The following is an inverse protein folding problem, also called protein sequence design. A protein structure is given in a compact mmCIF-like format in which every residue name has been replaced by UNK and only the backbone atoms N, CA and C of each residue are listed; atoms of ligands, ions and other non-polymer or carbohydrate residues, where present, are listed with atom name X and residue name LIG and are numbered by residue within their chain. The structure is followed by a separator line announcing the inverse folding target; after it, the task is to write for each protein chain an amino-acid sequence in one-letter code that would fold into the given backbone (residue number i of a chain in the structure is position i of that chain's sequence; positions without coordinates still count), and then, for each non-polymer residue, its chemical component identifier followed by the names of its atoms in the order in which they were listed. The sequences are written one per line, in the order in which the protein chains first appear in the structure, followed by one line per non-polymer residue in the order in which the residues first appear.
data_IF_643553885600
#
_entry.id   IF_643553885600
#
_cell.length_a   1.000
_cell.length_b   1.000
_cell.length_c   1.000
_cell.angle_alpha   90.00
_cell.angle_beta   90.00
_cell.angle_gamma   90.00
#
_symmetry.space_group_name_H-M   'P 1'
#
loop_
_entity.id
_entity.type
_entity.pdbx_description
1 polymer ?
#
# COMPACT_ATOMS: atom_id res chain seq x y z
N UNK A 1 9.70 -0.98 11.08
CA UNK A 1 8.92 -0.63 9.68
C UNK A 1 8.65 -2.19 8.38
N UNK A 2 7.72 -1.55 7.51
CA UNK A 2 7.82 -2.65 6.42
C UNK A 2 7.80 -1.77 5.43
N UNK A 3 8.42 -2.40 4.47
CA UNK A 3 8.12 -1.96 2.47
C UNK A 3 7.14 -3.05 2.08
N UNK A 4 6.49 -2.19 1.56
CA UNK A 4 5.65 -3.31 0.28
C UNK A 4 5.34 -2.79 -0.71
N UNK A 5 5.55 -3.37 -1.54
CA UNK A 5 5.33 -2.79 -3.44
C UNK A 5 5.05 -4.03 -4.18
N UNK A 6 4.36 -3.48 -5.23
CA UNK A 6 4.38 -4.79 -6.21
C UNK A 6 5.35 -4.56 -7.27
N UNK A 7 5.11 -5.65 -8.29
CA UNK A 7 6.04 -6.14 -9.13
C UNK A 7 5.34 -7.35 -10.48
N UNK A 8 5.76 -7.17 -11.16
CA UNK A 8 5.75 -8.39 -12.35
C UNK A 8 6.48 -9.65 -12.41
N UNK A 9 7.01 -9.71 -10.98
CA UNK A 9 8.48 -11.04 -11.12
C UNK A 9 7.61 -12.32 -9.73
N UNK A 10 7.54 -13.17 -9.93
CA UNK A 10 7.12 -14.24 -9.21
C UNK A 10 8.55 -14.82 -8.30
N UNK A 11 8.25 -15.43 -7.10
CA UNK A 11 9.50 -16.19 -6.34
C UNK A 11 9.93 -16.84 -6.97
N UNK A 12 9.74 -17.63 -8.48
CA UNK A 12 10.41 -18.50 -9.10
C UNK A 12 10.93 -17.77 -10.32
N UNK A 13 10.88 -16.60 -10.36
CA UNK A 13 11.45 -15.64 -11.62
C UNK A 13 12.83 -14.73 -10.77
N UNK A 14 12.59 -14.04 -9.63
CA UNK A 14 13.29 -13.78 -9.09
C UNK A 14 13.36 -13.65 -7.21
N UNK A 15 13.98 -13.57 -6.60
CA UNK A 15 14.39 -13.16 -5.15
C UNK A 15 13.21 -11.86 -4.94
N UNK A 16 13.08 -11.63 -4.68
CA UNK A 16 12.29 -10.17 -4.04
C UNK A 16 13.01 -9.95 -2.43
N UNK A 17 13.98 -8.33 -2.57
CA UNK A 17 14.88 -8.38 -1.18
C UNK A 17 14.49 -6.35 -1.20
N UNK A 18 14.88 -5.86 -0.22
CA UNK A 18 15.14 -4.55 -0.12
C UNK A 18 16.25 -4.26 0.28
N UNK A 19 16.89 -3.46 -0.47
CA UNK A 19 18.63 -2.81 0.08
C UNK A 19 18.04 -1.63 0.94
N UNK A 20 18.48 -1.64 2.15
CA UNK A 20 18.71 -0.20 2.98
C UNK A 20 19.69 -0.54 4.70
N UNK A 21 19.36 0.35 5.00
CA UNK A 21 20.97 1.22 5.62
C UNK A 21 20.42 3.02 6.42
N UNK A 22 21.61 2.93 7.56
CA UNK A 22 21.61 4.60 7.36
C UNK A 22 22.03 5.29 6.83
N UNK A 23 21.69 6.67 6.19
CA UNK A 23 21.92 7.19 5.27
C UNK A 23 23.24 7.99 5.40
N UNK A 24 24.21 6.87 4.78
CA UNK A 24 25.25 7.19 4.30
C UNK A 24 26.36 5.97 4.98
N UNK A 25 25.60 4.88 5.16
CA UNK A 25 26.76 3.77 6.24
C UNK A 25 26.05 2.87 5.04
N UNK A 26 27.26 1.36 5.37
CA UNK A 26 26.78 0.50 4.67
C UNK A 26 25.05 -0.21 4.53
N UNK A 27 25.21 -0.63 3.35
CA UNK A 27 23.71 -1.28 3.26
C UNK A 27 23.55 -2.88 3.56
N UNK A 28 22.64 -2.72 4.29
CA UNK A 28 22.01 -4.56 4.48
C UNK A 28 20.80 -4.74 3.31
N UNK A 29 21.09 -6.24 3.26
CA UNK A 29 19.45 -6.23 2.48
C UNK A 29 18.91 -7.97 3.60
N UNK A 30 17.06 -7.23 3.29
CA UNK A 30 16.14 -7.91 3.62
C UNK A 30 15.73 -8.60 2.83
N UNK A 31 14.63 -9.99 2.91
CA UNK A 31 14.35 -10.59 2.23
C UNK A 31 12.56 -10.21 2.09
N UNK A 32 12.25 -10.95 1.02
CA UNK A 32 10.69 -10.02 1.54
C UNK A 32 9.89 -11.12 1.07
N UNK A 33 8.56 -11.58 2.03
CA UNK A 33 7.07 -12.53 1.84
C UNK A 33 6.52 -11.69 0.57
N UNK A 34 6.35 -12.48 -0.37
CA UNK A 34 5.22 -12.85 -1.70
C UNK A 34 4.02 -12.89 -1.58
N UNK A 35 3.37 -12.17 -1.78
CA UNK A 35 1.83 -12.72 -2.19
C UNK A 35 1.11 -12.25 -3.35
N UNK A 36 0.22 -12.89 -3.83
CA UNK A 36 -0.71 -12.46 -5.07
C UNK A 36 -2.48 -13.44 -4.41
N UNK A 37 -2.88 -12.88 -5.51
CA UNK A 37 -4.42 -13.07 -5.61
C UNK A 37 -5.12 -13.40 -7.06
N UNK A 38 -5.84 -14.33 -7.33
CA UNK A 38 -6.37 -14.63 -8.70
C UNK A 38 -7.60 -14.18 -8.75
N UNK A 39 -8.20 -14.34 -10.51
CA UNK A 39 -9.55 -13.61 -10.37
C UNK A 39 -10.66 -14.64 -9.22
N UNK A 40 -10.47 -15.54 -8.84
CA UNK A 40 -11.15 -16.65 -8.23
C UNK A 40 -11.36 -16.75 -6.50
N UNK A 41 -9.93 -15.27 -5.94
CA UNK A 41 -10.06 -14.54 -4.58
C UNK A 41 -11.37 -14.04 -4.32
N UNK A 42 -11.78 -13.16 -5.68
CA UNK A 42 -13.01 -12.42 -5.50
C UNK A 42 -14.30 -13.25 -5.35
N UNK A 43 -15.70 -12.38 -4.83
CA UNK A 43 -16.30 -12.69 -4.13
C UNK A 43 -17.37 -12.63 -5.35
N UNK A 44 -17.04 -11.77 -6.66
CA UNK A 44 -18.26 -11.26 -7.05
C UNK A 44 -17.93 -10.22 -8.22
N UNK A 45 -19.10 -9.59 -8.90
CA UNK A 45 -18.43 -8.81 -9.97
C UNK A 45 -18.69 -7.56 -9.10
N UNK A 46 -18.05 -6.66 -9.99
CA UNK A 46 -17.20 -6.53 -10.94
C UNK A 46 -15.98 -7.63 -10.75
N UNK A 47 -15.43 -7.84 -9.79
CA UNK A 47 -14.05 -7.93 -9.39
C UNK A 47 -13.64 -9.24 -9.86
N UNK A 48 -14.81 -10.42 -10.31
CA UNK A 48 -14.27 -11.50 -10.66
C UNK A 48 -14.81 -12.01 -12.19
N UNK A 49 -15.16 -10.72 -12.97
CA UNK A 49 -15.33 -10.77 -14.21
C UNK A 49 -14.63 -9.82 -14.84
N UNK A 50 -15.55 -8.89 -15.39
CA UNK A 50 -15.30 -7.96 -16.11
C UNK A 50 -13.98 -6.68 -16.21
N UNK A 51 -14.37 -6.33 -14.44
CA UNK A 51 -13.15 -5.52 -13.66
C UNK A 51 -12.26 -6.44 -13.21
N UNK A 52 -11.58 -7.24 -13.34
CA UNK A 52 -11.12 -8.23 -13.41
C UNK A 52 -9.58 -7.54 -13.89
N UNK A 53 -8.55 -7.48 -13.01
CA UNK A 53 -6.93 -7.07 -13.82
C UNK A 53 -6.29 -8.13 -13.06
N UNK A 54 -5.11 -8.85 -13.92
CA UNK A 54 -3.77 -9.54 -12.60
C UNK A 54 -3.20 -8.27 -11.62
N UNK A 55 -2.56 -8.45 -10.40
CA UNK A 55 -2.23 -7.90 -9.75
C UNK A 55 -0.69 -7.70 -9.31
N UNK A 56 -0.25 -8.90 -10.07
CA UNK A 56 1.12 -9.14 -10.31
C UNK A 56 1.62 -10.05 -9.11
N UNK A 57 2.66 -9.20 -8.82
CA UNK A 57 3.27 -9.88 -7.19
C UNK A 57 3.28 -8.90 -6.19
N UNK A 58 2.95 -8.57 -5.14
CA UNK A 58 2.85 -8.15 -3.96
C UNK A 58 4.10 -8.30 -2.54
N UNK A 59 5.04 -8.05 -2.75
CA UNK A 59 6.08 -8.04 -1.77
C UNK A 59 6.15 -7.09 -0.13
N UNK A 60 6.57 -7.91 0.61
CA UNK A 60 6.28 -7.00 1.94
C UNK A 60 7.84 -7.44 2.52
N UNK A 61 9.04 -6.57 2.70
CA UNK A 61 10.29 -6.74 3.65
C UNK A 61 10.00 -6.14 4.79
N UNK A 62 10.66 -6.52 6.13
CA UNK A 62 10.45 -6.68 7.87
C UNK A 62 12.16 -5.51 7.39
N UNK A 63 11.86 -4.51 7.80
CA UNK A 63 13.02 -3.56 8.36
C UNK A 63 13.05 -3.68 9.83
N UNK A 64 13.88 -4.22 10.59
CA UNK A 64 13.93 -4.29 11.72
C UNK A 64 15.28 -3.64 12.58
N UNK A 65 15.03 -3.46 14.02
CA UNK A 65 16.51 -2.95 14.80
C UNK A 65 16.59 -1.36 14.03
N UNK A 66 15.59 -0.84 13.96
CA UNK A 66 15.69 0.89 13.44
C UNK A 66 16.30 1.18 14.79
N UNK A 67 17.38 2.64 15.07
CA UNK A 67 17.73 3.41 15.71
C UNK A 67 16.81 4.60 15.95
N UNK A 68 15.65 5.49 16.62
CA UNK A 68 15.04 6.22 16.56
C UNK A 68 15.14 7.46 15.89
N UNK A 69 14.38 7.57 15.25
CA UNK A 69 14.61 9.09 14.90
C UNK A 69 15.73 9.35 13.79
N UNK A 70 16.29 8.31 13.47
CA UNK A 70 17.81 8.44 11.77
C UNK A 70 16.52 8.30 10.77
N UNK A 71 17.65 8.56 9.89
CA UNK A 71 17.02 8.60 8.53
C UNK A 71 17.53 7.35 7.94
N UNK A 72 17.03 6.50 7.22
CA UNK A 72 17.50 5.36 6.15
C UNK A 72 17.04 5.49 4.80
N UNK A 73 17.78 5.21 4.00
CA UNK A 73 17.46 4.86 2.57
C UNK A 73 17.37 3.55 2.30
N UNK A 74 16.57 3.40 1.28
CA UNK A 74 16.52 2.33 0.90
C UNK A 74 16.06 1.93 -0.85
N UNK A 75 16.03 0.36 -1.43
CA UNK A 75 15.54 0.65 -2.70
C UNK A 75 15.22 -1.02 -2.42
N UNK A 76 14.13 -1.39 -3.45
CA UNK A 76 13.57 -2.69 -3.74
C UNK A 76 14.27 -3.47 -4.93
N UNK A 77 14.44 -4.70 -4.86
CA UNK A 77 15.57 -5.69 -5.43
C UNK A 77 14.60 -7.00 -6.18
N UNK A 78 14.97 -7.29 -6.67
CA UNK A 78 14.94 -8.57 -7.55
C UNK A 78 15.99 -8.95 -8.46
N UNK A 79 16.50 -10.03 -7.25
CA UNK A 79 17.66 -10.75 -8.34
C UNK A 79 16.94 -11.64 -8.86
N UNK A 80 16.91 -11.74 -10.11
CA UNK A 80 16.80 -12.94 -11.15
C UNK A 80 17.99 -13.79 -11.53
N UNK A 81 16.84 -15.68 -11.53
CA UNK A 81 17.76 -16.63 -11.73
C UNK A 81 19.31 -16.81 -12.03
N UNK A 82 19.38 -15.69 -13.13
CA UNK A 82 20.58 -15.67 -13.77
C UNK A 82 21.89 -14.78 -12.85
N UNK A 83 21.75 -14.50 -11.81
CA UNK A 83 22.53 -13.61 -11.26
C UNK A 83 22.19 -12.06 -10.83
N UNK A 84 21.56 -11.78 -12.17
CA UNK A 84 21.47 -9.92 -12.77
C UNK A 84 20.33 -9.53 -11.44
N UNK A 85 20.78 -8.40 -11.06
CA UNK A 85 19.53 -7.63 -10.13
C UNK A 85 19.21 -6.44 -10.82
N UNK A 86 17.92 -6.28 -10.96
CA UNK A 86 16.90 -5.17 -11.04
C UNK A 86 16.67 -4.54 -9.74
N UNK A 87 16.99 -2.85 -9.79
CA UNK A 87 16.52 -2.27 -8.93
C UNK A 87 15.71 -1.26 -9.06
N UNK A 88 15.06 -0.92 -8.14
CA UNK A 88 14.11 0.21 -7.93
C UNK A 88 15.26 1.62 -8.08
N UNK A 89 14.53 2.92 -8.04
CA UNK A 89 15.01 4.08 -7.61
C UNK A 89 15.30 4.30 -5.98
N UNK A 90 16.38 4.99 -5.58
CA UNK A 90 16.44 5.22 -3.95
C UNK A 90 15.87 5.83 -3.47
N UNK A 91 14.90 5.43 -2.09
CA UNK A 91 14.01 6.07 -0.96
C UNK A 91 14.42 5.90 0.22
N UNK A 92 14.13 7.15 1.11
CA UNK A 92 14.22 7.13 2.48
C UNK A 92 13.33 7.76 3.34
N UNK A 93 13.37 6.91 4.27
CA UNK A 93 12.54 7.60 5.61
C UNK A 93 13.02 7.90 6.77
N UNK A 94 12.49 8.53 7.57
CA UNK A 94 12.80 8.85 9.04
C UNK A 94 12.19 7.51 9.76
N UNK A 95 13.21 6.98 10.47
CA UNK A 95 12.39 6.11 11.73
C UNK A 95 11.62 6.83 12.73
N UNK A 96 10.69 6.27 13.16
CA UNK A 96 9.73 6.22 14.37
C UNK A 96 10.59 7.11 15.72
N UNK A 97 9.76 8.09 16.54
CA UNK A 97 10.38 7.99 17.62
C UNK A 97 10.60 6.76 18.41
N UNK A 98 11.25 6.40 19.14
CA UNK A 98 10.57 5.55 20.04
C UNK A 98 9.09 6.03 21.61
N UNK A 99 8.94 4.85 21.67
CA UNK A 99 7.59 5.19 22.39
C UNK A 99 7.88 5.57 23.86
N UNK A 100 7.02 6.87 24.19
CA UNK A 100 7.25 7.75 25.31
C UNK A 100 8.09 9.12 24.65
N UNK A 101 8.62 9.38 23.69
CA UNK A 101 9.89 10.34 23.17
C UNK A 101 9.30 11.38 23.26
N UNK A 102 10.06 12.54 24.08
CA UNK A 102 9.05 13.84 24.09
C UNK A 102 9.60 14.64 23.28
N UNK A 103 8.97 14.97 21.98
CA UNK A 103 9.92 15.65 20.68
C UNK A 103 8.07 15.70 20.32
N UNK A 104 8.47 16.77 19.19
CA UNK A 104 7.17 17.41 18.31
C UNK A 104 6.71 16.14 17.34
N UNK A 105 5.39 15.64 17.23
CA UNK A 105 5.26 14.89 16.61
C UNK A 105 3.61 14.91 16.01
N UNK A 106 3.51 15.02 14.21
CA UNK A 106 2.54 15.33 13.41
C UNK A 106 1.78 13.91 13.05
N UNK A 107 0.69 14.00 12.89
CA UNK A 107 0.00 12.85 12.37
C UNK A 107 -1.23 13.05 11.48
N UNK A 108 -1.51 12.67 10.77
CA UNK A 108 -2.41 13.15 9.71
C UNK A 108 -3.66 12.23 9.69
N UNK A 109 -4.78 12.28 9.78
CA UNK A 109 -6.12 11.38 9.90
C UNK A 109 -6.75 11.75 8.91
N UNK A 110 -7.19 10.86 7.92
CA UNK A 110 -8.44 11.17 7.06
C UNK A 110 -9.19 9.76 6.30
N UNK A 111 -10.39 10.02 5.98
CA UNK A 111 -11.07 8.51 4.89
C UNK A 111 -11.51 8.79 3.94
N UNK A 112 -11.99 8.51 3.03
CA UNK A 112 -12.96 8.16 1.71
C UNK A 112 -11.88 9.82 0.96
N UNK A 113 -10.69 9.14 0.49
CA UNK A 113 -9.64 9.57 -0.55
C UNK A 113 -10.31 9.29 -1.44
N UNK A 114 -10.36 8.01 -1.91
CA UNK A 114 -10.21 7.93 -3.10
C UNK A 114 -8.78 7.95 -4.63
N UNK A 115 -9.55 7.81 -5.53
CA UNK A 115 -8.54 8.48 -6.26
C UNK A 115 -9.01 9.15 -8.03
N UNK A 116 -8.23 9.79 -8.50
CA UNK A 116 -8.90 10.61 -9.46
C UNK A 116 -7.34 11.08 -10.56
N UNK A 117 -8.04 10.57 -12.20
CA UNK A 117 -7.05 10.81 -12.92
C UNK A 117 -6.53 12.59 -12.99
N UNK A 118 -5.14 12.04 -13.20
CA UNK A 118 -4.44 13.80 -13.20
C UNK A 118 -4.51 14.49 -14.52
N UNK A 119 -4.52 13.49 -15.50
CA UNK A 119 -4.82 14.06 -16.96
C UNK A 119 -6.54 14.73 -17.28
N UNK A 120 -7.15 14.03 -16.59
CA UNK A 120 -8.73 14.41 -16.82
C UNK A 120 -9.56 13.39 -17.41
N UNK A 121 -8.32 12.08 -17.69
CA UNK A 121 -9.55 11.47 -18.13
C UNK A 121 -10.66 10.22 -17.39
N UNK A 122 -11.71 10.24 -17.39
CA UNK A 122 -12.81 9.45 -16.85
C UNK A 122 -12.49 7.93 -17.06
N UNK A 123 -13.12 7.30 -15.66
CA UNK A 123 -12.98 6.28 -15.05
C UNK A 123 -13.82 5.66 -14.58
N UNK A 124 -13.67 4.13 -14.24
CA UNK A 124 -15.11 3.91 -13.56
C UNK A 124 -14.76 4.24 -12.22
N UNK A 125 -16.01 4.55 -11.17
CA UNK A 125 -16.01 4.73 -10.10
C UNK A 125 -15.58 6.18 -10.15
N UNK A 126 -15.55 6.92 -10.80
CA UNK A 126 -14.73 8.73 -10.37
C UNK A 126 -15.91 9.00 -9.79
N UNK A 127 -15.66 9.54 -8.60
CA UNK A 127 -16.62 10.24 -7.80
C UNK A 127 -15.79 11.14 -6.72
N UNK A 128 -14.47 10.79 -6.79
CA UNK A 128 -14.10 11.23 -5.89
C UNK A 128 -13.32 12.42 -6.21
N UNK A 129 -13.70 13.73 -6.74
CA UNK A 129 -13.43 14.74 -6.52
C UNK A 129 -12.24 15.56 -5.93
N UNK A 130 -12.10 15.23 -4.74
CA UNK A 130 -11.17 16.39 -3.81
C UNK A 130 -9.54 15.01 -3.61
N UNK A 131 -10.08 14.20 -4.69
CA UNK A 131 -8.68 12.96 -4.03
C UNK A 131 -7.27 13.48 -4.23
N UNK A 132 -7.35 14.20 -5.76
CA UNK A 132 -5.98 14.75 -6.11
C UNK A 132 -6.12 16.08 -5.07
N UNK A 133 -6.93 17.30 -4.97
CA UNK A 133 -6.44 17.85 -3.84
C UNK A 133 -5.69 17.89 -2.31
N UNK A 134 -6.41 16.51 -2.20
CA UNK A 134 -5.96 15.65 -0.57
C UNK A 134 -4.71 15.49 -0.39
N UNK A 135 -4.38 14.63 -1.63
CA UNK A 135 -2.95 14.50 -2.34
C UNK A 135 -2.41 15.32 -2.37
N UNK A 136 -2.47 16.36 -2.93
CA UNK A 136 -1.31 17.72 -3.64
C UNK A 136 -1.34 18.17 -1.93
N UNK A 137 -2.12 18.21 -1.12
CA UNK A 137 -1.63 18.97 0.05
C UNK A 137 -1.00 18.32 0.97
N UNK A 138 -1.16 17.04 0.93
CA UNK A 138 -0.22 16.38 1.87
C UNK A 138 1.47 15.90 1.51
N UNK A 139 1.27 15.76 0.14
CA UNK A 139 2.86 15.96 -0.59
C UNK A 139 3.64 17.47 -0.13
N UNK A 140 3.06 18.53 -0.64
CA UNK A 140 2.84 19.63 -0.15
C UNK A 140 3.83 20.32 1.25
N UNK A 141 2.87 19.62 1.85
CA UNK A 141 3.11 19.57 3.49
C UNK A 141 3.99 18.01 4.43
N UNK A 142 4.35 17.67 3.34
CA UNK A 142 5.08 16.52 3.37
C UNK A 142 6.20 16.18 4.58
N UNK A 143 6.74 17.29 4.13
CA UNK A 143 8.17 17.66 5.48
C UNK A 143 7.78 18.18 6.66
N UNK A 144 6.50 18.51 6.75
CA UNK A 144 5.71 18.54 8.48
C UNK A 144 4.33 17.15 8.82
N UNK A 145 4.77 16.36 8.36
CA UNK A 145 4.29 14.88 8.44
C UNK A 145 5.13 13.45 8.71
N UNK A 146 4.47 13.06 10.06
CA UNK A 146 5.48 12.38 10.76
C UNK A 146 4.86 10.72 10.24
N UNK A 147 3.50 10.89 10.03
CA UNK A 147 2.74 9.25 9.96
C UNK A 147 1.01 10.25 8.91
N UNK A 148 0.55 8.96 8.31
CA UNK A 148 -0.44 9.17 7.96
C UNK A 148 -1.63 8.20 8.08
N UNK A 149 -2.26 8.13 8.35
CA UNK A 149 -3.60 7.44 8.61
C UNK A 149 -4.92 7.44 7.94
N UNK A 150 -5.03 6.65 6.77
CA UNK A 150 -6.13 6.57 5.75
C UNK A 150 -6.85 5.66 6.52
N UNK A 151 -8.34 6.38 6.83
CA UNK A 151 -9.28 5.37 8.19
C UNK A 151 -10.44 4.75 7.35
N UNK A 152 -10.13 3.77 5.96
CA UNK A 152 -11.00 3.14 5.00
C UNK A 152 -11.70 3.72 3.73
N UNK A 153 -12.17 3.42 3.24
CA UNK A 153 -12.69 4.21 2.06
C UNK A 153 -11.34 3.94 0.92
N UNK A 154 -10.76 3.59 0.46
CA UNK A 154 -8.82 3.63 0.39
C UNK A 154 -9.28 4.01 -1.24
N UNK A 155 -9.53 3.02 -2.06
CA UNK A 155 -9.41 3.53 -3.84
C UNK A 155 -10.87 3.67 -4.23
N UNK A 156 -12.04 3.52 -3.78
CA UNK A 156 -13.38 3.24 -4.34
C UNK A 156 -12.98 2.14 -5.75
N UNK A 157 -11.92 1.27 -5.53
CA UNK A 157 -12.12 0.98 -7.14
C UNK A 157 -13.19 -0.24 -7.15
N UNK A 158 -13.75 -0.78 -6.13
CA UNK A 158 -15.20 -1.48 -5.62
C UNK A 158 -15.28 -2.75 -7.28
N UNK A 159 -13.85 -3.19 -7.27
CA UNK A 159 -14.08 -4.15 -8.30
C UNK A 159 -13.25 -4.42 -9.56
N UNK A 160 -12.79 -2.92 -10.01
CA UNK A 160 -12.40 -2.15 -10.74
C UNK A 160 -10.82 -2.48 -11.09
N UNK A 161 -9.82 -3.34 -10.91
CA UNK A 161 -9.18 -4.06 -10.09
C UNK A 161 -8.03 -3.22 -10.17
N UNK A 162 -8.03 -2.98 -11.43
CA UNK A 162 -6.85 -1.75 -11.86
C UNK A 162 -6.80 -0.53 -11.03
N UNK A 163 -7.53 0.17 -10.74
CA UNK A 163 -7.35 1.37 -9.60
C UNK A 163 -6.43 0.92 -8.41
N UNK A 164 -6.12 0.19 -7.96
CA UNK A 164 -5.41 -0.23 -6.62
C UNK A 164 -4.04 -0.25 -7.41
N UNK A 165 -3.78 -0.47 -8.38
CA UNK A 165 -2.55 0.23 -8.97
C UNK A 165 -2.28 1.69 -9.20
N UNK A 166 -3.86 2.51 -9.53
CA UNK A 166 -3.41 3.88 -9.81
C UNK A 166 -3.44 3.97 -8.24
N UNK A 167 -3.88 3.81 -7.86
CA UNK A 167 -4.45 4.17 -5.75
C UNK A 167 -2.56 4.47 -5.14
N UNK A 168 -2.18 3.45 -5.56
CA UNK A 168 -0.95 3.35 -4.76
C UNK A 168 0.27 3.91 -5.37
N UNK A 169 0.09 4.02 -7.21
CA UNK A 169 0.75 5.19 -7.65
C UNK A 169 0.66 6.77 -7.29
N UNK A 170 -0.42 6.94 -6.98
CA UNK A 170 -1.14 8.07 -6.26
C UNK A 170 -0.69 8.99 -5.11
N UNK A 171 -0.08 7.54 -3.93
CA UNK A 171 -0.09 8.13 -3.02
C UNK A 171 1.30 7.71 -2.76
N UNK A 172 2.11 7.14 -3.78
CA UNK A 172 3.72 6.77 -3.95
C UNK A 172 4.62 8.08 -2.74
N UNK A 173 4.57 9.16 -3.39
CA UNK A 173 5.21 10.33 -2.98
C UNK A 173 5.00 10.40 -1.11
N UNK A 174 3.82 10.06 -0.75
CA UNK A 174 3.44 9.76 0.25
C UNK A 174 4.11 8.49 1.08
N UNK A 175 3.62 7.71 0.50
CA UNK A 175 3.86 6.18 1.15
C UNK A 175 5.17 5.34 1.46
N UNK A 176 5.92 6.02 0.14
CA UNK A 176 7.51 5.56 0.38
C UNK A 176 7.69 6.84 1.51
N UNK A 177 7.82 7.48 1.94
CA UNK A 177 8.66 8.36 2.97
C UNK A 177 8.07 8.28 4.02
N UNK A 178 6.74 8.61 4.42
CA UNK A 178 6.49 8.22 5.92
C UNK A 178 5.45 7.18 6.31
N UNK A 179 5.35 6.32 6.96
CA UNK A 179 4.12 5.36 6.99
C UNK A 179 2.51 5.91 6.84
N UNK A 180 1.98 5.13 5.41
CA UNK A 180 0.77 4.99 5.30
C UNK A 180 0.04 4.08 5.78
N UNK A 181 -0.47 4.44 6.97
CA UNK A 181 -1.58 3.20 7.73
C UNK A 181 -2.88 3.07 7.56
N UNK A 182 -3.56 2.38 6.94
CA UNK A 182 -5.03 2.37 6.39
C UNK A 182 -5.84 1.02 7.24
N UNK A 183 -7.08 1.60 7.21
CA UNK A 183 -8.02 1.13 8.00
C UNK A 183 -8.99 0.68 6.28
N UNK A 184 -9.72 -0.70 7.15
CA UNK A 184 -10.64 -0.98 5.95
C UNK A 184 -12.47 -0.30 6.41
N UNK A 185 -12.52 0.01 4.77
CA UNK A 185 -13.95 0.65 5.10
C UNK A 185 -14.95 -0.61 4.83
N UNK A 186 -16.23 -0.18 4.44
CA UNK A 186 -17.54 -0.60 3.47
C UNK A 186 -16.84 -0.86 1.89
N UNK A 187 -16.18 -0.16 1.58
CA UNK A 187 -15.99 0.19 -0.14
C UNK A 187 -14.48 -1.05 -0.24
N UNK A 188 -13.66 -1.87 0.89
CA UNK A 188 -13.14 -2.70 0.69
C UNK A 188 -13.66 -3.88 0.84
N UNK A 189 -14.56 -4.17 2.32
CA UNK A 189 -15.11 -5.18 2.66
C UNK A 189 -16.56 -5.93 2.44
N UNK A 190 -17.24 -4.87 1.94
CA UNK A 190 -18.97 -5.48 2.22
C UNK A 190 -19.13 -6.25 0.60
N UNK A 191 -19.40 -7.31 0.96
CA UNK A 191 -20.23 -8.22 0.03
C UNK A 191 -21.55 -9.34 0.95
N UNK A 192 -22.29 -9.53 -0.11
CA UNK A 192 -23.07 -10.51 1.06
C UNK A 192 -22.70 -11.70 0.99
N UNK A 193 -22.92 -12.43 1.72
CA UNK A 193 -22.88 -13.54 2.69
C UNK A 193 -21.43 -13.74 2.61
N UNK A 194 -20.37 -13.37 3.32
CA UNK A 194 -18.91 -13.32 3.00
C UNK A 194 -18.52 -12.71 4.76
N UNK A 195 -19.70 -12.96 5.13
CA UNK A 195 -19.28 -12.67 6.99
C UNK A 195 -18.42 -11.42 7.17
N UNK A 196 -18.87 -10.37 6.62
CA UNK A 196 -18.94 -8.97 6.83
C UNK A 196 -20.35 -8.83 7.90
N UNK A 197 -20.15 -7.96 8.65
CA UNK A 197 -21.20 -7.03 9.71
C UNK A 197 -22.53 -6.29 8.73
N UNK A 198 -21.66 -5.89 7.67
CA UNK A 198 -22.53 -5.10 6.76
C UNK A 198 -22.92 -6.22 5.64
N UNK A 199 -23.54 -6.23 4.88
CA UNK A 199 -24.39 -7.23 3.72
C UNK A 199 -24.83 -6.33 2.39
N UNK A 200 -23.42 -5.30 2.29
CA UNK A 200 -23.93 -4.57 0.94
C UNK A 200 -23.18 -4.97 0.09
N UNK A 201 -23.63 -3.99 -1.14
CA UNK A 201 -22.46 -5.15 -2.49
C UNK A 201 -21.37 -3.62 -2.69
N UNK A 202 -20.79 -3.02 -1.47
CA UNK A 202 -20.13 -1.95 -2.12
C UNK A 202 -18.91 -2.04 -2.48
N UNK A 203 -17.92 -3.37 -2.11
CA UNK A 203 -16.93 -3.97 -2.45
C UNK A 203 -16.57 -4.25 -3.91
N UNK A 204 -17.75 -4.25 -4.73
CA UNK A 204 -18.18 -4.27 -6.10
C UNK A 204 -17.18 -6.29 -6.03
N UNK A 205 -17.09 -6.73 -5.16
CA UNK A 205 -17.19 -8.37 -5.36
C UNK A 205 -15.67 -8.58 -4.74
N UNK A 206 -14.72 -7.46 -4.18
CA UNK A 206 -13.39 -7.74 -3.61
C UNK A 206 -13.29 -8.30 -2.28
N UNK A 207 -14.51 -8.33 -1.85
CA UNK A 207 -14.47 -8.28 -0.53
C UNK A 207 -13.54 -8.28 0.54
N UNK A 208 -12.21 -7.92 0.50
CA UNK A 208 -11.42 -7.40 1.55
C UNK A 208 -10.36 -7.25 1.39
N UNK A 209 -9.98 -8.32 0.00
CA UNK A 209 -8.94 -9.28 -0.18
C UNK A 209 -7.63 -8.43 -0.84
N UNK A 210 -7.96 -6.97 -1.37
CA UNK A 210 -7.39 -6.03 -2.06
C UNK A 210 -6.61 -5.21 -1.02
N UNK A 211 -7.38 -4.65 0.04
CA UNK A 211 -7.26 -3.97 1.27
C UNK A 211 -6.39 -4.72 2.05
N UNK A 212 -6.72 -5.78 2.65
CA UNK A 212 -5.50 -6.97 3.10
C UNK A 212 -4.09 -7.49 2.26
N UNK A 213 -4.34 -7.51 0.87
CA UNK A 213 -2.87 -7.87 0.51
C UNK A 213 -2.24 -6.31 -0.05
N UNK A 214 -2.92 -5.88 -0.56
CA UNK A 214 -1.78 -4.82 -1.26
C UNK A 214 -1.19 -3.18 0.06
N UNK A 215 -1.83 -3.62 1.09
CA UNK A 215 -1.69 -2.95 2.34
C UNK A 215 -0.99 -3.65 3.58
N UNK A 216 -0.24 -3.52 3.73
CA UNK A 216 0.36 -4.01 5.32
C UNK A 216 0.23 -3.08 5.89
N UNK A 217 -0.54 -3.98 7.39
CA UNK A 217 -0.46 -3.32 8.66
C UNK A 217 -0.41 -4.79 9.74
N UNK A 218 0.38 -3.97 10.90
CA UNK A 218 0.84 -4.93 11.95
C UNK A 218 -0.52 -5.77 12.46
N UNK A 219 -1.79 -5.93 12.39
CA UNK A 219 -2.77 -6.99 12.69
C UNK A 219 -1.89 -8.41 12.92
N UNK A 220 -3.19 -9.26 13.80
CA UNK A 220 -2.51 -10.54 14.67
C UNK A 220 -3.11 -11.29 12.93
N UNK A 221 -4.25 -10.84 12.59
CA UNK A 221 -5.21 -11.34 11.33
C UNK A 221 -5.34 -10.15 10.45
N UNK A 222 -4.52 -10.20 9.51
CA UNK A 222 -4.75 -9.10 8.42
C UNK A 222 -6.81 -9.15 7.47
N UNK A 223 -7.16 -10.23 7.82
CA UNK A 223 -8.67 -10.63 7.32
C UNK A 223 -9.58 -9.94 8.22
N UNK A 224 -8.89 -9.39 9.56
CA UNK A 224 -9.50 -8.92 10.90
C UNK A 224 -8.32 -7.80 11.01
N UNK A 225 -9.14 -6.43 10.28
CA UNK A 225 -8.19 -5.26 9.67
C UNK A 225 -8.47 -4.47 10.91
N UNK A 226 -9.00 -4.78 12.19
CA UNK A 226 -8.68 -4.07 13.99
C UNK A 226 -8.10 -5.19 14.75
#
# INVERSE_FOLDING_TARGET
MTVTWTSGYDINEAVPLVQWGLKGDAQKKSSAGTLTFNRNSMCGSPARDFGWRDPGFIHTSFLKDLWPNAIYTYRMGHLLANGTYIWSKSYSFKSSPYPGQNSLQRIIIFGDMGKAERDGSNEYNNYQPGSLNTTDQLIKDLNNIDIVFHIGDISYANGYISQWDQFTAQVEPIASKVPYMVGSGNHERDWPGTGSFYENMDSGGECGVLAETMFYVPAENRAKFW
#
